data_IF_950285455700
#
_entry.id   IF_950285455700
#
_cell.length_a   1.000
_cell.length_b   1.000
_cell.length_c   1.000
_cell.angle_alpha   90.00
_cell.angle_beta   90.00
_cell.angle_gamma   90.00
#
_symmetry.space_group_name_H-M   'P 1'
#
loop_
_entity.id
_entity.type
_entity.pdbx_description
1 polymer ?
#
# COMPACT_ATOMS: atom_id res chain seq x y z
N UNK A 1 -45.87 -38.33 -47.81
CA UNK A 1 -47.55 -37.77 -46.42
C UNK A 1 -46.36 -38.52 -45.25
N UNK A 2 -46.19 -36.90 -44.58
CA UNK A 2 -46.30 -36.97 -43.19
C UNK A 2 -45.48 -36.02 -42.76
N UNK A 3 -46.12 -34.65 -42.41
CA UNK A 3 -45.31 -33.46 -42.21
C UNK A 3 -45.60 -33.22 -40.37
N UNK A 4 -44.09 -33.18 -39.67
CA UNK A 4 -44.18 -32.55 -38.28
C UNK A 4 -43.53 -31.54 -38.20
N UNK A 5 -44.06 -30.12 -37.97
CA UNK A 5 -43.37 -28.80 -37.68
C UNK A 5 -43.16 -28.86 -36.14
N UNK A 6 -42.05 -28.91 -35.19
CA UNK A 6 -42.13 -28.23 -33.76
C UNK A 6 -41.89 -26.85 -33.86
N UNK A 7 -42.81 -26.14 -33.36
CA UNK A 7 -42.60 -24.72 -32.69
C UNK A 7 -41.67 -24.54 -32.01
N UNK A 8 -40.54 -24.02 -31.71
CA UNK A 8 -39.99 -23.67 -30.46
C UNK A 8 -40.35 -22.64 -30.56
N UNK A 9 -41.18 -21.69 -29.61
CA UNK A 9 -41.67 -20.50 -28.67
C UNK A 9 -40.09 -19.83 -28.41
N UNK A 10 -39.74 -18.86 -29.05
CA UNK A 10 -38.64 -17.98 -28.70
C UNK A 10 -39.53 -16.74 -27.31
N UNK A 11 -39.38 -17.17 -25.94
CA UNK A 11 -39.03 -16.30 -25.12
C UNK A 11 -38.30 -15.17 -24.95
N UNK A 12 -38.21 -14.29 -24.90
CA UNK A 12 -37.67 -13.24 -24.75
C UNK A 12 -37.90 -13.16 -23.40
N UNK A 13 -36.65 -13.31 -22.26
CA UNK A 13 -36.37 -13.09 -21.28
C UNK A 13 -35.83 -11.42 -21.13
N UNK A 14 -36.69 -10.31 -20.46
CA UNK A 14 -36.37 -9.51 -20.89
C UNK A 14 -35.54 -9.64 -18.96
N UNK A 15 -34.02 -9.56 -19.08
CA UNK A 15 -33.44 -8.67 -18.13
C UNK A 15 -33.79 -7.40 -17.59
N UNK A 16 -34.48 -7.83 -16.44
CA UNK A 16 -34.88 -6.08 -15.64
C UNK A 16 -33.57 -5.95 -15.18
N UNK A 17 -32.81 -5.09 -15.55
CA UNK A 17 -31.74 -4.13 -14.84
C UNK A 17 -32.00 -3.32 -13.74
N UNK A 18 -32.35 -3.94 -12.59
CA UNK A 18 -32.81 -3.32 -10.99
C UNK A 18 -32.36 -1.97 -10.85
N UNK A 19 -32.46 -0.80 -11.03
CA UNK A 19 -32.11 1.18 -10.28
C UNK A 19 -31.82 0.16 -9.08
N UNK A 20 -30.84 0.04 -8.62
CA UNK A 20 -30.50 0.23 -6.94
C UNK A 20 -30.79 1.67 -6.78
N UNK A 21 -32.11 1.63 -5.26
CA UNK A 21 -32.45 2.37 -4.81
C UNK A 21 -31.40 3.47 -4.25
N UNK A 22 -30.39 4.50 -4.82
CA UNK A 22 -30.26 5.07 -3.82
C UNK A 22 -30.77 6.01 -2.23
N UNK A 23 -30.37 5.51 -1.44
CA UNK A 23 -30.57 5.92 -0.54
C UNK A 23 -30.05 7.48 0.60
N UNK A 24 -31.05 8.46 0.71
CA UNK A 24 -30.57 9.65 0.91
C UNK A 24 -29.16 9.53 1.82
N UNK A 25 -28.36 10.68 1.48
CA UNK A 25 -27.34 10.76 2.68
C UNK A 25 -27.62 10.47 3.78
N UNK A 26 -26.71 9.76 4.70
CA UNK A 26 -26.85 9.90 6.25
C UNK A 26 -25.80 11.17 6.58
N UNK A 27 -26.31 11.89 7.28
CA UNK A 27 -25.34 13.27 7.53
C UNK A 27 -25.01 13.55 8.97
N UNK A 28 -23.97 13.28 9.65
CA UNK A 28 -23.39 13.20 10.82
C UNK A 28 -23.08 14.58 11.62
N UNK A 29 -24.29 14.60 12.37
CA UNK A 29 -24.36 16.33 13.10
C UNK A 29 -23.23 16.48 14.42
N UNK A 30 -22.45 15.55 15.05
CA UNK A 30 -21.70 16.04 15.93
C UNK A 30 -19.90 15.36 15.65
N UNK A 31 -19.71 15.94 16.04
CA UNK A 31 -18.25 15.27 16.20
C UNK A 31 -17.50 14.07 17.02
N UNK A 32 -18.59 14.54 18.46
CA UNK A 32 -18.40 13.70 19.47
C UNK A 32 -19.01 12.10 19.86
N UNK A 33 -18.21 11.43 19.74
CA UNK A 33 -18.63 9.62 20.08
C UNK A 33 -19.48 9.91 20.90
N UNK A 34 -20.73 9.34 20.43
CA UNK A 34 -22.14 8.27 21.29
C UNK A 34 -22.62 7.08 20.58
N UNK A 35 -23.36 6.46 21.29
CA UNK A 35 -24.30 5.42 20.86
C UNK A 35 -25.67 5.67 21.52
N UNK A 36 -26.66 5.83 21.14
CA UNK A 36 -28.01 5.77 21.19
C UNK A 36 -28.59 4.84 20.16
N UNK A 37 -28.08 4.47 19.41
CA UNK A 37 -28.26 3.30 18.77
C UNK A 37 -29.67 3.99 17.39
N UNK A 38 -29.52 5.39 17.31
CA UNK A 38 -30.16 5.68 16.51
C UNK A 38 -29.56 7.24 15.93
N UNK A 39 -29.46 7.72 14.03
CA UNK A 39 -28.64 9.07 13.78
C UNK A 39 -30.09 9.66 13.82
N UNK A 40 -30.68 10.39 14.53
CA UNK A 40 -31.34 11.42 14.24
C UNK A 40 -30.68 13.21 13.94
N UNK A 41 -31.68 13.98 14.31
CA UNK A 41 -31.03 15.11 14.80
C UNK A 41 -29.40 15.07 15.57
N UNK A 42 -29.34 14.27 16.41
CA UNK A 42 -28.28 13.55 17.14
C UNK A 42 -27.68 12.30 16.65
N UNK A 43 -26.65 13.01 15.82
CA UNK A 43 -25.88 11.80 15.14
C UNK A 43 -24.28 11.79 14.76
N UNK A 44 -23.76 10.80 15.63
CA UNK A 44 -22.48 10.48 15.48
C UNK A 44 -22.19 9.86 14.43
N UNK A 45 -20.69 9.58 14.35
CA UNK A 45 -20.02 8.60 13.20
C UNK A 45 -20.18 7.26 13.43
N UNK A 46 -20.41 6.90 14.22
CA UNK A 46 -20.88 5.49 14.85
C UNK A 46 -22.38 4.85 14.46
N UNK A 47 -23.43 6.12 15.27
CA UNK A 47 -24.85 5.94 14.78
C UNK A 47 -25.02 5.84 13.42
N UNK A 48 -24.58 6.40 12.75
CA UNK A 48 -24.34 6.43 11.00
C UNK A 48 -23.88 5.43 10.66
N UNK A 49 -22.94 4.85 10.66
CA UNK A 49 -22.16 3.12 10.14
C UNK A 49 -23.05 2.07 10.86
N UNK A 50 -23.42 2.39 11.90
CA UNK A 50 -24.88 1.50 12.76
C UNK A 50 -25.82 1.43 11.45
N UNK A 51 -26.45 2.54 11.43
CA UNK A 51 -27.94 3.01 10.72
C UNK A 51 -27.49 2.66 9.16
N UNK A 52 -26.20 2.45 8.53
CA UNK A 52 -26.11 2.26 7.08
C UNK A 52 -25.90 0.62 7.18
N UNK A 53 -25.16 0.05 8.13
CA UNK A 53 -24.78 -1.72 8.27
C UNK A 53 -25.76 -2.48 8.06
N UNK A 54 -27.53 -1.86 8.52
CA UNK A 54 -28.44 -2.12 8.09
C UNK A 54 -29.14 -2.20 7.65
N UNK A 55 -29.22 -1.27 6.52
CA UNK A 55 -29.34 -0.91 5.52
C UNK A 55 -29.14 -1.97 4.04
N UNK A 56 -30.45 -2.30 3.48
CA UNK A 56 -30.02 -2.99 2.37
C UNK A 56 -29.33 -2.13 0.75
N UNK A 57 -28.26 -2.17 0.56
CA UNK A 57 -28.10 -1.76 -0.91
C UNK A 57 -26.84 -0.37 -0.60
N UNK A 58 -26.64 0.24 -1.41
CA UNK A 58 -25.95 1.45 -0.91
C UNK A 58 -25.96 2.64 -0.21
N UNK A 59 -24.99 2.33 0.67
CA UNK A 59 -25.50 3.70 1.88
C UNK A 59 -24.17 5.23 1.67
N UNK A 60 -24.91 6.22 1.40
CA UNK A 60 -23.64 7.57 1.80
C UNK A 60 -23.57 7.95 3.05
N UNK A 61 -22.59 8.31 3.63
CA UNK A 61 -22.55 8.81 4.76
C UNK A 61 -21.52 10.28 4.87
N UNK A 62 -21.95 11.43 5.47
CA UNK A 62 -21.53 12.53 4.93
C UNK A 62 -20.75 12.85 6.34
N UNK A 63 -19.76 13.76 6.34
CA UNK A 63 -18.79 14.07 7.19
C UNK A 63 -18.82 15.81 6.89
N UNK A 64 -19.07 16.48 8.12
CA UNK A 64 -18.49 18.22 7.63
C UNK A 64 -16.88 18.29 8.25
N UNK A 65 -16.60 19.35 8.11
CA UNK A 65 -15.27 19.74 8.59
C UNK A 65 -14.97 19.40 10.08
N UNK A 66 -14.16 19.01 10.88
CA UNK A 66 -13.65 18.45 12.14
C UNK A 66 -13.26 17.25 12.26
N UNK A 67 -12.78 17.09 13.95
CA UNK A 67 -12.18 16.09 14.34
C UNK A 67 -13.32 14.96 14.77
N UNK A 68 -13.35 13.86 14.26
CA UNK A 68 -14.77 13.16 14.61
C UNK A 68 -13.55 11.86 15.64
N UNK A 69 -14.35 11.95 17.17
CA UNK A 69 -13.32 11.47 18.33
C UNK A 69 -14.09 10.18 18.07
N UNK A 70 -13.60 8.73 18.16
CA UNK A 70 -13.96 7.54 18.53
C UNK A 70 -13.22 7.64 20.33
N UNK A 71 -14.54 7.83 21.22
CA UNK A 71 -14.57 7.48 22.17
C UNK A 71 -14.81 6.65 23.43
N UNK A 72 -15.59 5.56 22.64
CA UNK A 72 -16.04 4.38 23.00
C UNK A 72 -15.29 3.57 23.72
N UNK A 73 -14.27 3.86 24.65
CA UNK A 73 -13.18 2.17 24.69
C UNK A 73 -13.52 0.87 24.79
N UNK A 74 -13.43 0.34 24.11
CA UNK A 74 -13.35 -1.05 24.15
C UNK A 74 -13.41 -2.03 25.52
N UNK A 75 -13.35 -2.74 26.49
CA UNK A 75 -13.07 -3.81 27.20
C UNK A 75 -11.79 -4.69 26.91
N UNK A 76 -11.38 -4.61 27.70
CA UNK A 76 -9.57 -5.26 27.51
C UNK A 76 -9.23 -6.39 27.95
N UNK A 77 -9.01 -7.22 27.90
CA UNK A 77 -8.48 -8.65 28.32
C UNK A 77 -7.04 -8.12 29.66
N UNK A 78 -6.67 -9.47 30.44
CA UNK A 78 -5.92 -9.37 31.27
C UNK A 78 -4.61 -8.66 31.18
N UNK A 79 -3.92 -8.95 29.84
CA UNK A 79 -2.86 -8.45 28.74
C UNK A 79 -3.04 -6.91 28.08
N UNK A 80 -4.42 -6.24 28.61
CA UNK A 80 -4.62 -5.17 28.09
C UNK A 80 -5.35 -4.68 26.50
N UNK A 81 -5.00 -5.95 25.97
CA UNK A 81 -5.56 -5.65 24.45
C UNK A 81 -7.48 -5.53 24.38
N UNK A 82 -7.99 -4.50 23.41
CA UNK A 82 -9.44 -4.65 23.30
C UNK A 82 -10.01 -5.90 23.11
N UNK A 83 -11.07 -6.11 23.98
CA UNK A 83 -11.79 -6.73 23.30
C UNK A 83 -12.83 -6.69 22.10
N UNK A 84 -12.88 -7.15 20.99
CA UNK A 84 -13.38 -7.63 19.58
C UNK A 84 -14.99 -7.33 20.01
N UNK A 85 -15.77 -6.48 19.57
CA UNK A 85 -17.53 -6.65 19.57
C UNK A 85 -17.73 -6.44 17.90
N UNK A 86 -18.87 -6.89 18.25
CA UNK A 86 -19.23 -6.66 16.51
C UNK A 86 -20.68 -5.83 16.69
N UNK A 87 -21.32 -4.69 17.34
CA UNK A 87 -22.39 -4.30 17.12
C UNK A 87 -22.38 -2.74 17.08
N UNK A 88 -21.01 -1.99 17.25
CA UNK A 88 -20.75 -1.22 16.97
C UNK A 88 -20.33 -0.19 18.36
N UNK A 89 -21.41 -0.72 19.84
CA UNK A 89 -21.60 -0.04 20.92
C UNK A 89 -20.07 0.42 21.21
N UNK A 90 -18.82 0.34 20.84
CA UNK A 90 -17.43 0.36 21.20
C UNK A 90 -16.66 0.19 20.51
N UNK A 91 -15.19 0.94 20.73
CA UNK A 91 -13.95 0.18 19.91
C UNK A 91 -14.31 0.64 18.18
N UNK A 92 -13.94 -0.19 17.52
CA UNK A 92 -13.81 0.57 16.51
C UNK A 92 -15.39 0.07 15.48
N UNK A 93 -15.51 0.43 13.83
CA UNK A 93 -16.43 0.71 13.65
C UNK A 93 -16.48 -0.62 12.25
N UNK A 94 -17.93 -1.56 12.61
CA UNK A 94 -18.01 -2.63 11.92
C UNK A 94 -18.69 -2.04 10.76
N UNK A 95 -18.41 -2.54 9.46
CA UNK A 95 -18.90 -2.38 8.21
C UNK A 95 -19.49 -3.59 7.80
N UNK A 96 -20.73 -3.86 7.79
CA UNK A 96 -21.74 -5.49 7.59
C UNK A 96 -23.04 -5.31 6.75
N UNK A 97 -22.93 -6.25 5.79
CA UNK A 97 -24.31 -6.14 4.99
C UNK A 97 -24.07 -5.13 4.24
N UNK A 98 -23.22 -4.24 3.59
CA UNK A 98 -23.61 -2.73 3.17
C UNK A 98 -22.49 -2.59 2.01
N UNK A 99 -22.65 -1.30 1.43
CA UNK A 99 -21.88 -1.02 0.71
C UNK A 99 -21.91 0.57 1.22
N UNK A 100 -20.70 0.84 2.16
CA UNK A 100 -21.07 2.17 2.50
C UNK A 100 -19.82 3.02 1.73
N UNK A 101 -20.63 4.00 1.17
CA UNK A 101 -19.41 5.47 1.03
C UNK A 101 -19.64 6.55 2.26
N UNK A 102 -18.20 6.56 2.62
CA UNK A 102 -18.00 7.52 3.87
C UNK A 102 -17.13 8.50 3.00
N UNK A 103 -17.93 10.22 3.01
CA UNK A 103 -17.21 11.31 2.47
C UNK A 103 -16.58 12.25 3.64
N UNK A 104 -15.54 12.89 3.94
CA UNK A 104 -15.09 14.13 4.10
C UNK A 104 -15.07 15.01 3.54
N UNK A 105 -14.99 16.48 4.30
CA UNK A 105 -14.55 17.76 3.78
C UNK A 105 -13.59 18.21 2.59
N UNK A 106 -11.98 17.05 3.16
CA UNK A 106 -11.31 16.89 2.39
C UNK A 106 -10.11 16.34 3.21
N UNK A 107 -9.28 15.67 2.72
CA UNK A 107 -7.89 15.46 3.32
C UNK A 107 -7.61 15.91 4.84
N UNK A 108 -7.42 17.28 4.66
CA UNK A 108 -7.01 17.64 5.81
C UNK A 108 -8.45 18.65 6.83
N UNK A 109 -9.28 18.60 6.15
CA UNK A 109 -10.28 19.24 7.26
C UNK A 109 -10.99 18.61 7.78
N UNK A 110 -11.40 17.06 7.42
CA UNK A 110 -12.07 16.04 7.93
C UNK A 110 -11.17 14.60 8.67
N UNK A 111 -11.08 14.61 9.91
CA UNK A 111 -10.45 13.87 10.60
C UNK A 111 -10.89 12.83 11.51
N UNK A 112 -10.71 11.68 11.12
CA UNK A 112 -11.60 10.56 12.25
C UNK A 112 -10.06 10.41 13.14
N UNK A 113 -10.19 10.16 14.19
CA UNK A 113 -9.01 10.17 15.69
C UNK A 113 -9.55 8.91 16.67
N UNK A 114 -8.83 7.98 16.29
CA UNK A 114 -9.32 6.81 17.63
C UNK A 114 -8.58 6.67 18.64
N UNK A 115 -7.99 7.93 18.60
CA UNK A 115 -7.51 8.13 20.29
C UNK A 115 -6.35 6.88 20.76
N UNK A 116 -5.92 5.79 20.40
CA UNK A 116 -5.22 4.75 20.43
C UNK A 116 -6.00 4.16 21.09
N UNK A 117 -7.38 3.84 21.11
CA UNK A 117 -8.71 3.14 21.44
C UNK A 117 -8.48 1.31 21.12
N UNK A 118 -9.04 1.89 19.69
CA UNK A 118 -8.73 0.54 19.15
C UNK A 118 -8.73 1.65 17.27
N UNK A 119 -9.13 0.49 16.28
CA UNK A 119 -8.82 0.24 14.97
C UNK A 119 -9.93 1.40 14.92
N UNK A 120 -9.95 2.07 13.47
CA UNK A 120 -11.00 2.70 12.69
C UNK A 120 -12.49 2.42 12.37
N UNK A 121 -12.22 0.73 11.58
CA UNK A 121 -13.02 0.27 10.68
C UNK A 121 -12.01 -1.34 10.83
N UNK A 122 -13.67 -2.37 11.00
CA UNK A 122 -13.60 -3.74 10.64
C UNK A 122 -14.43 -4.21 9.30
N UNK A 123 -13.76 -4.45 8.20
CA UNK A 123 -14.63 -4.53 7.26
C UNK A 123 -15.34 -6.35 6.80
N UNK A 124 -16.18 -6.21 7.17
CA UNK A 124 -16.18 -7.97 6.89
C UNK A 124 -16.31 -8.99 5.92
N UNK A 125 -16.74 -9.71 5.71
CA UNK A 125 -16.61 -11.09 4.28
C UNK A 125 -17.91 -9.95 4.04
N UNK A 126 -17.88 -10.24 2.41
CA UNK A 126 -18.91 -9.58 1.39
C UNK A 126 -19.95 -8.05 1.82
N UNK A 127 -19.20 -7.65 2.82
CA UNK A 127 -19.23 -5.88 2.69
C UNK A 127 -18.50 -4.97 1.98
N UNK A 128 -18.73 -3.82 1.44
CA UNK A 128 -17.69 -2.93 1.31
C UNK A 128 -17.67 -1.35 1.87
N UNK A 129 -16.27 -1.40 1.67
CA UNK A 129 -16.23 0.49 2.35
C UNK A 129 -15.42 1.10 1.42
N UNK A 130 -16.08 2.52 0.89
CA UNK A 130 -15.57 3.55 0.44
C UNK A 130 -15.29 4.49 1.29
N UNK A 131 -13.28 4.68 1.35
CA UNK A 131 -13.13 6.40 2.41
C UNK A 131 -12.89 7.31 1.16
N UNK A 132 -13.05 8.30 0.80
CA UNK A 132 -12.75 9.65 0.81
C UNK A 132 -12.27 11.09 1.28
N UNK A 133 -11.54 11.57 1.40
CA UNK A 133 -11.32 13.17 1.32
C UNK A 133 -11.48 13.27 3.19
N UNK A 134 -10.65 12.56 3.24
CA UNK A 134 -10.66 12.51 4.43
C UNK A 134 -9.01 11.90 5.36
N UNK A 135 -8.61 12.08 7.19
CA UNK A 135 -7.46 11.51 7.81
C UNK A 135 -7.87 10.85 8.63
N UNK A 136 -7.44 9.35 8.71
CA UNK A 136 -7.50 8.91 9.69
C UNK A 136 -6.03 8.40 10.52
N UNK A 137 -6.40 8.66 11.81
CA UNK A 137 -5.31 9.35 13.22
C UNK A 137 -5.52 8.14 14.33
N UNK A 138 -4.40 8.07 14.80
CA UNK A 138 -3.74 7.40 16.15
C UNK A 138 -4.71 6.07 16.24
N UNK A 139 -4.95 5.34 15.04
CA UNK A 139 -5.51 4.09 15.52
C UNK A 139 -4.85 2.97 15.51
N UNK A 140 -4.94 2.10 16.58
CA UNK A 140 -4.35 1.41 17.29
C UNK A 140 -4.92 -0.41 17.35
N UNK A 141 -4.51 -1.25 17.19
CA UNK A 141 -4.77 -2.62 17.37
C UNK A 141 -3.87 -3.84 18.05
N UNK A 142 -3.99 -4.68 19.07
CA UNK A 142 -3.10 -5.26 19.73
C UNK A 142 -2.51 -6.46 18.48
N UNK A 143 -2.94 -6.47 17.60
CA UNK A 143 -2.44 -7.73 16.26
C UNK A 143 -2.44 -7.54 14.95
N UNK A 144 -3.43 -6.84 14.43
CA UNK A 144 -3.53 -6.72 13.45
C UNK A 144 -4.33 -5.37 12.73
N UNK A 145 -4.02 -4.49 11.57
CA UNK A 145 -4.63 -3.23 10.90
C UNK A 145 -4.90 -2.07 12.15
N UNK A 146 -4.14 -1.10 12.52
CA UNK A 146 -4.64 0.19 13.66
C UNK A 146 -5.22 1.07 13.13
N UNK A 147 -5.52 0.41 11.87
CA UNK A 147 -6.62 1.45 11.13
C UNK A 147 -7.86 0.61 10.49
N UNK A 148 -7.52 -0.31 9.62
CA UNK A 148 -8.64 -1.29 9.71
C UNK A 148 -7.82 -2.65 8.99
N UNK A 149 -9.24 -3.44 9.16
CA UNK A 149 -8.72 -4.63 8.94
C UNK A 149 -10.31 -5.22 8.00
N UNK A 150 -9.61 -5.72 6.85
CA UNK A 150 -10.42 -6.05 5.61
C UNK A 150 -10.46 -7.51 4.83
N UNK A 151 -11.72 -7.77 5.52
CA UNK A 151 -12.44 -9.13 4.86
C UNK A 151 -13.16 -8.92 3.44
N UNK A 152 -13.66 -7.73 3.10
CA UNK A 152 -14.52 -7.00 2.54
C UNK A 152 -13.56 -6.69 0.65
N UNK A 153 -14.64 -5.93 0.57
CA UNK A 153 -13.91 -4.80 -0.71
C UNK A 153 -13.23 -3.31 0.06
N UNK A 154 -12.53 -2.82 0.10
CA UNK A 154 -12.14 -1.44 0.63
C UNK A 154 -11.22 -0.89 -0.42
N UNK A 155 -11.69 0.70 -0.51
CA UNK A 155 -11.24 1.79 -1.52
C UNK A 155 -10.82 2.72 -0.27
N UNK A 156 -9.39 3.58 -0.67
CA UNK A 156 -9.12 4.52 0.09
C UNK A 156 -8.90 5.38 -0.79
N UNK A 157 -9.60 6.81 -1.23
CA UNK A 157 -9.01 7.91 -2.02
C UNK A 157 -9.06 8.71 -1.78
N UNK A 158 -7.53 9.63 -1.62
CA UNK A 158 -7.34 10.87 -1.14
C UNK A 158 -7.91 10.87 0.37
N UNK A 159 -7.24 9.87 0.59
CA UNK A 159 -6.93 9.56 2.32
C UNK A 159 -5.74 9.72 2.64
N UNK A 160 -5.12 10.25 4.16
CA UNK A 160 -4.18 10.22 5.30
C UNK A 160 -4.71 9.12 6.14
N UNK A 161 -3.57 8.23 5.77
CA UNK A 161 -3.38 7.16 7.43
C UNK A 161 -1.71 7.96 7.92
N UNK A 162 -2.46 8.65 9.42
CA UNK A 162 -1.33 9.40 10.15
C UNK A 162 -1.54 8.57 11.42
N UNK A 163 0.25 8.03 12.00
CA UNK A 163 0.50 8.04 13.50
C UNK A 163 -0.67 6.75 13.54
N UNK A 164 -0.77 5.43 12.92
CA UNK A 164 -1.56 4.49 13.00
C UNK A 164 -0.63 3.38 13.56
N UNK A 165 -0.98 2.80 14.40
CA UNK A 165 -0.01 1.54 14.97
C UNK A 165 -0.95 0.27 15.42
N UNK A 166 -0.01 -1.30 15.24
CA UNK A 166 0.06 -2.22 15.77
C UNK A 166 1.22 -2.65 16.60
N UNK A 167 0.23 -2.81 17.83
CA UNK A 167 1.93 -3.03 18.92
C UNK A 167 1.46 -4.55 19.67
N UNK A 168 1.89 -5.72 19.55
CA UNK A 168 1.66 -7.02 19.42
C UNK A 168 2.21 -8.30 20.36
N UNK A 169 2.32 -8.93 21.10
CA UNK A 169 2.97 -9.63 22.19
C UNK A 169 2.65 -11.06 21.39
N UNK A 170 1.72 -11.54 20.70
CA UNK A 170 1.67 -12.45 19.92
C UNK A 170 2.45 -12.91 18.68
N UNK A 171 2.66 -13.93 18.35
CA UNK A 171 3.78 -14.41 17.38
C UNK A 171 3.94 -13.31 15.90
N UNK A 172 2.80 -12.81 15.49
CA UNK A 172 2.82 -12.19 14.44
C UNK A 172 1.73 -11.05 14.71
N UNK A 173 2.62 -10.05 14.31
CA UNK A 173 1.59 -8.41 13.58
C UNK A 173 1.52 -8.06 12.13
N UNK A 174 0.59 -8.15 11.97
CA UNK A 174 -0.14 -7.34 10.44
C UNK A 174 -0.31 -5.78 10.14
N UNK A 175 -0.21 -5.29 9.41
CA UNK A 175 -0.24 -4.02 8.73
C UNK A 175 -0.23 -3.13 9.87
N UNK A 176 0.85 -2.27 10.11
CA UNK A 176 0.90 -1.09 11.07
C UNK A 176 -0.49 -0.11 11.21
N UNK A 177 -1.42 -0.19 9.81
CA UNK A 177 -2.70 0.90 9.27
C UNK A 177 -3.70 -0.46 8.70
N UNK A 178 -3.38 -1.14 7.97
CA UNK A 178 -4.30 -2.05 7.42
C UNK A 178 -3.74 -3.12 7.50
N UNK A 179 -3.79 -4.10 7.57
CA UNK A 179 -4.56 -5.86 7.39
C UNK A 179 -5.38 -6.42 6.40
N UNK A 180 -5.36 -6.38 5.34
CA UNK A 180 -6.00 -6.80 3.81
C UNK A 180 -5.73 -8.01 3.45
N UNK A 181 -6.70 -9.01 4.09
CA UNK A 181 -7.25 -10.15 3.55
C UNK A 181 -7.96 -10.77 2.22
N UNK A 182 -8.28 -9.48 1.64
CA UNK A 182 -9.26 -9.77 0.23
C UNK A 182 -8.94 -8.79 -0.65
N UNK A 183 -9.83 -7.37 -1.17
CA UNK A 183 -9.91 -6.32 -2.20
C UNK A 183 -9.21 -5.22 -1.35
N UNK A 184 -8.63 -4.63 -1.63
CA UNK A 184 -7.95 -3.18 -0.84
C UNK A 184 -7.30 -2.53 -2.50
N UNK A 185 -8.27 -1.32 -2.37
CA UNK A 185 -7.90 -0.07 -3.12
C UNK A 185 -7.16 1.06 -3.05
N UNK A 186 -6.17 1.90 -2.92
CA UNK A 186 -5.69 2.69 -2.99
C UNK A 186 -4.92 4.06 -3.77
N UNK A 187 -5.32 4.91 -3.78
CA UNK A 187 -5.54 5.57 -5.07
C UNK A 187 -5.32 6.95 -4.29
N UNK A 188 -4.05 7.83 -4.40
CA UNK A 188 -4.26 9.72 -4.09
C UNK A 188 -4.14 9.63 -2.72
N UNK A 189 -3.49 8.44 -2.03
CA UNK A 189 -3.45 8.43 -0.70
C UNK A 189 -2.34 8.51 0.30
N UNK A 190 -1.99 8.83 1.56
CA UNK A 190 -0.69 8.87 1.84
C UNK A 190 -0.46 7.82 3.43
N UNK A 191 0.03 7.50 3.65
CA UNK A 191 0.62 6.78 4.54
C UNK A 191 1.87 7.54 5.25
N UNK A 192 1.75 7.82 6.33
CA UNK A 192 2.47 8.85 7.27
C UNK A 192 2.56 8.22 8.54
N UNK A 193 4.05 7.84 9.12
CA UNK A 193 4.83 7.06 10.36
C UNK A 193 3.41 6.54 11.07
N UNK A 194 2.94 5.39 9.90
CA UNK A 194 2.24 3.95 10.30
C UNK A 194 3.55 2.99 11.21
N UNK A 195 3.08 2.61 12.07
CA UNK A 195 4.15 1.68 12.72
C UNK A 195 3.50 0.04 13.14
N UNK A 196 4.56 -1.21 13.37
CA UNK A 196 4.11 -1.92 13.62
C UNK A 196 5.16 -2.70 14.49
N UNK A 197 4.78 -2.75 15.75
CA UNK A 197 5.95 -3.00 16.93
C UNK A 197 5.52 -4.37 18.00
N UNK A 198 6.18 -5.60 17.70
CA UNK A 198 6.43 -6.36 18.13
C UNK A 198 6.91 -6.02 19.77
N UNK A 199 6.23 -6.27 21.07
CA UNK A 199 6.57 -6.32 22.44
C UNK A 199 7.33 -7.73 22.88
N UNK A 200 7.75 -8.58 22.06
CA UNK A 200 8.25 -9.61 22.46
C UNK A 200 9.39 -9.83 23.64
N UNK A 201 9.25 -9.81 25.49
CA UNK A 201 10.72 -10.46 25.31
C UNK A 201 11.40 -11.15 24.80
N UNK A 202 12.66 -11.90 25.90
CA UNK A 202 13.69 -12.05 25.02
C UNK A 202 13.14 -13.71 24.62
N UNK A 203 12.07 -14.21 24.71
CA UNK A 203 12.09 -15.38 24.29
C UNK A 203 10.30 -15.82 23.21
N UNK A 204 10.32 -14.56 22.71
CA UNK A 204 8.72 -14.57 21.77
C UNK A 204 9.65 -14.61 20.29
N UNK A 205 9.00 -15.10 19.36
CA UNK A 205 9.74 -14.95 17.44
C UNK A 205 8.16 -14.58 17.16
N UNK A 206 8.29 -13.06 17.58
CA UNK A 206 7.81 -11.97 17.18
C UNK A 206 8.30 -11.40 15.59
N UNK A 207 6.98 -11.71 14.67
CA UNK A 207 7.28 -11.29 13.60
C UNK A 207 6.09 -10.06 13.02
N UNK A 208 6.84 -9.22 12.39
CA UNK A 208 6.16 -8.04 12.21
C UNK A 208 5.99 -7.64 10.40
N UNK A 209 4.85 -7.96 9.69
CA UNK A 209 4.46 -7.68 8.85
C UNK A 209 4.24 -6.56 8.07
N UNK A 210 4.70 -5.59 7.45
CA UNK A 210 3.89 -4.35 6.52
C UNK A 210 4.14 -3.45 7.83
N UNK A 211 4.79 -2.59 8.02
CA UNK A 211 4.55 -1.39 9.11
C UNK A 211 3.56 -0.18 8.47
N UNK A 212 2.88 -0.33 7.12
CA UNK A 212 2.03 0.41 7.06
C UNK A 212 0.70 -0.46 6.54
N UNK A 213 1.21 -1.18 5.37
CA UNK A 213 0.04 -2.48 4.74
C UNK A 213 0.89 -3.74 5.05
N UNK A 214 -0.29 -4.69 5.19
CA UNK A 214 0.21 -6.16 5.27
C UNK A 214 -0.59 -6.58 4.24
N UNK A 215 -1.06 -7.20 3.10
CA UNK A 215 -1.48 -7.77 2.03
C UNK A 215 -1.61 -9.57 1.70
N UNK A 216 -2.30 -9.83 2.05
CA UNK A 216 -2.42 -11.23 1.71
C UNK A 216 -3.64 -11.50 0.28
N UNK A 217 -4.19 -10.78 -0.19
CA UNK A 217 -4.96 -10.92 -1.50
C UNK A 217 -4.64 -10.00 -2.12
N UNK A 218 -5.63 -9.45 -2.72
CA UNK A 218 -5.57 -8.22 -3.61
C UNK A 218 -4.99 -6.78 -3.61
N UNK A 219 -4.17 -6.14 -3.63
CA UNK A 219 -3.76 -4.98 -3.45
C UNK A 219 -3.46 -4.23 -4.76
N UNK A 220 -4.02 -2.59 -4.96
CA UNK A 220 -4.26 -1.74 -6.25
C UNK A 220 -3.54 -0.36 -5.49
N UNK A 221 -2.32 -0.37 -5.42
CA UNK A 221 -1.72 0.95 -5.20
C UNK A 221 -1.47 2.11 -6.57
N UNK A 222 -2.04 3.17 -6.27
CA UNK A 222 -1.55 4.27 -7.26
C UNK A 222 -1.18 5.69 -6.57
N UNK A 223 -0.97 6.42 -7.36
CA UNK A 223 -0.25 7.55 -7.31
C UNK A 223 -0.71 7.87 -5.53
N UNK A 224 0.38 7.02 -4.83
CA UNK A 224 0.06 7.23 -3.15
C UNK A 224 1.53 7.25 -2.84
N UNK A 225 1.90 7.59 -1.66
CA UNK A 225 3.11 7.96 -1.14
C UNK A 225 2.85 7.72 0.30
N UNK A 226 4.14 6.80 0.92
CA UNK A 226 4.10 5.90 2.06
C UNK A 226 5.76 6.29 2.66
N UNK A 227 5.32 7.31 3.50
CA UNK A 227 6.60 8.22 4.63
C UNK A 227 6.67 7.64 6.07
N UNK A 228 7.93 7.67 6.16
CA UNK A 228 8.11 6.77 7.65
C UNK A 228 7.37 6.15 8.25
N UNK A 229 6.81 5.02 7.49
CA UNK A 229 6.29 3.91 8.07
C UNK A 229 7.43 3.14 8.47
N UNK A 230 7.19 2.33 10.05
CA UNK A 230 8.37 1.24 10.06
C UNK A 230 7.48 0.11 10.49
N UNK A 231 8.52 -0.94 10.19
CA UNK A 231 7.78 -2.72 11.06
C UNK A 231 9.23 -2.98 12.00
N UNK A 232 9.07 -3.71 13.15
CA UNK A 232 10.15 -3.50 14.26
C UNK A 232 9.38 -5.09 15.08
N UNK A 233 10.40 -6.19 14.81
CA UNK A 233 10.01 -6.79 16.01
C UNK A 233 11.25 -7.79 16.13
N UNK A 234 11.45 -8.14 17.34
CA UNK A 234 12.45 -9.36 17.45
C UNK A 234 13.15 -10.24 16.58
N UNK A 235 12.63 -10.97 15.99
CA UNK A 235 12.78 -12.20 15.43
C UNK A 235 12.98 -11.67 13.56
N UNK A 236 11.71 -11.51 13.18
CA UNK A 236 11.22 -11.00 11.70
C UNK A 236 10.60 -10.01 11.35
N UNK A 237 11.44 -8.88 10.67
CA UNK A 237 10.20 -8.01 10.26
C UNK A 237 10.75 -8.12 8.77
N UNK A 238 9.10 -7.45 7.72
CA UNK A 238 9.42 -6.96 6.67
C UNK A 238 7.67 -6.06 6.21
N UNK A 239 8.84 -5.39 5.32
CA UNK A 239 7.70 -4.50 4.35
C UNK A 239 7.87 -3.12 5.25
N UNK A 240 8.80 -2.32 5.61
CA UNK A 240 8.64 -1.00 6.79
C UNK A 240 7.16 -0.60 6.19
N UNK A 241 7.23 -0.51 4.68
CA UNK A 241 5.57 -0.04 4.43
C UNK A 241 4.85 -0.95 3.91
N UNK A 242 5.06 -1.37 2.98
CA UNK A 242 4.14 -2.85 2.28
C UNK A 242 4.96 -4.17 2.42
N UNK A 243 4.22 -5.06 3.17
CA UNK A 243 4.49 -6.48 3.34
C UNK A 243 3.16 -7.14 2.03
N UNK A 244 3.46 -7.98 0.97
CA UNK A 244 3.04 -8.59 0.37
C UNK A 244 3.39 -10.04 0.74
N UNK A 245 2.00 -11.13 0.49
CA UNK A 245 2.26 -12.67 0.41
C UNK A 245 0.66 -12.97 -0.54
N UNK A 246 -0.08 -11.71 -1.30
CA UNK A 246 -0.90 -11.87 -2.23
C UNK A 246 -0.19 -11.32 -3.73
N UNK A 247 -1.70 -10.44 -4.24
CA UNK A 247 -1.09 -9.96 -5.92
C UNK A 247 -1.01 -8.75 -5.22
N UNK A 248 -0.08 -7.82 -6.01
CA UNK A 248 0.21 -6.42 -5.14
C UNK A 248 0.55 -5.80 -6.70
N UNK A 249 -0.23 -4.52 -6.81
CA UNK A 249 0.05 -3.99 -8.56
C UNK A 249 0.17 -2.25 -7.77
N UNK A 250 1.30 -1.78 -7.74
CA UNK A 250 1.99 -0.67 -7.01
C UNK A 250 2.26 0.61 -8.76
N UNK A 251 1.79 1.70 -8.71
CA UNK A 251 2.27 2.37 -9.61
C UNK A 251 2.32 3.79 -9.58
N UNK A 252 2.99 4.68 -9.91
CA UNK A 252 2.95 6.01 -9.35
C UNK A 252 3.10 6.40 -8.01
N UNK A 253 4.05 5.35 -7.39
CA UNK A 253 3.96 5.65 -5.90
C UNK A 253 5.24 6.28 -5.54
N UNK A 254 5.48 6.51 -4.16
CA UNK A 254 6.99 6.98 -3.67
C UNK A 254 7.03 6.17 -2.28
N UNK A 255 8.14 5.41 -2.37
CA UNK A 255 8.32 5.39 -0.70
C UNK A 255 9.17 5.50 -0.50
N UNK A 256 9.18 6.45 0.98
CA UNK A 256 10.36 7.43 1.17
C UNK A 256 10.55 7.25 3.07
N UNK A 257 11.68 6.63 3.31
CA UNK A 257 12.28 6.74 4.79
C UNK A 257 11.61 5.87 5.38
N UNK A 258 10.85 4.90 4.62
CA UNK A 258 10.20 3.77 5.45
C UNK A 258 11.43 2.55 5.67
N UNK A 259 10.95 2.00 7.08
CA UNK A 259 12.33 1.15 7.90
C UNK A 259 11.85 -0.11 8.19
N UNK A 260 12.63 -1.29 8.17
CA UNK A 260 11.93 -2.38 8.85
C UNK A 260 13.75 -2.94 9.33
N UNK A 261 13.36 -3.43 10.70
CA UNK A 261 14.20 -4.53 11.39
C UNK A 261 14.92 -6.04 10.15
N UNK A 262 13.96 -6.22 9.82
CA UNK A 262 14.70 -7.28 8.89
C UNK A 262 14.72 -6.69 7.48
N UNK A 263 13.77 -7.95 6.39
CA UNK A 263 13.97 -7.11 5.06
C UNK A 263 12.99 -6.31 4.80
N UNK A 264 13.46 -5.76 3.52
CA UNK A 264 12.12 -5.20 2.60
C UNK A 264 11.93 -3.60 3.74
N UNK A 265 12.62 -2.65 3.56
CA UNK A 265 13.17 -1.67 4.09
C UNK A 265 11.73 -0.85 4.44
N UNK A 266 11.10 -0.63 2.95
CA UNK A 266 9.98 -0.17 2.01
C UNK A 266 8.90 -1.30 1.61
N UNK A 267 9.45 -1.98 1.25
CA UNK A 267 8.58 -3.72 0.58
C UNK A 267 9.01 -4.47 0.58
N UNK A 268 8.47 -5.56 1.11
CA UNK A 268 8.79 -7.12 1.43
C UNK A 268 7.95 -7.60 0.42
N UNK A 269 8.08 -8.55 -0.93
CA UNK A 269 7.31 -9.80 -1.53
C UNK A 269 7.70 -10.92 -1.19
N UNK A 270 6.78 -11.63 0.14
CA UNK A 270 7.52 -12.88 0.68
C UNK A 270 6.33 -13.61 0.30
N UNK A 271 6.74 -15.33 0.77
CA UNK A 271 5.93 -15.97 0.44
C UNK A 271 5.78 -16.59 -0.76
N UNK A 272 4.53 -16.52 -2.18
CA UNK A 272 4.06 -17.18 -3.23
C UNK A 272 3.79 -15.44 -3.83
N UNK A 273 3.69 -14.53 -3.13
CA UNK A 273 3.56 -12.86 -3.28
C UNK A 273 3.70 -12.41 -4.93
N UNK A 274 3.33 -12.03 -5.50
CA UNK A 274 3.25 -11.69 -6.73
C UNK A 274 3.68 -10.15 -6.48
N UNK A 275 4.58 -9.26 -7.30
CA UNK A 275 4.18 -7.84 -6.78
C UNK A 275 4.41 -7.38 -8.62
N UNK A 276 4.01 -6.61 -9.09
CA UNK A 276 4.00 -5.88 -10.01
C UNK A 276 4.53 -3.95 -9.58
N UNK A 277 5.39 -3.78 -9.86
CA UNK A 277 5.79 -2.33 -9.23
C UNK A 277 6.23 -1.75 -10.63
N UNK A 278 5.70 0.00 -10.86
CA UNK A 278 6.23 0.07 -12.09
C UNK A 278 6.03 2.02 -11.84
N UNK A 279 6.64 2.76 -12.57
CA UNK A 279 6.44 4.15 -12.50
C UNK A 279 6.85 4.52 -10.79
N UNK A 280 7.93 4.22 -10.22
CA UNK A 280 7.55 4.77 -8.42
C UNK A 280 8.84 4.90 -8.24
N UNK A 281 9.13 5.49 -7.35
CA UNK A 281 10.40 5.90 -6.77
C UNK A 281 10.63 5.28 -4.77
N UNK A 282 11.83 4.29 -4.70
CA UNK A 282 12.13 4.07 -3.25
C UNK A 282 13.34 4.65 -2.93
N UNK A 283 13.12 5.28 -2.09
CA UNK A 283 14.01 6.51 -1.80
C UNK A 283 14.11 6.62 0.35
N UNK A 284 15.49 6.89 0.32
CA UNK A 284 16.34 7.04 1.76
C UNK A 284 15.23 5.83 2.94
N UNK A 285 14.82 4.65 2.22
CA UNK A 285 14.49 3.79 3.34
C UNK A 285 15.41 2.63 3.65
N UNK A 286 15.01 2.11 4.98
CA UNK A 286 16.53 1.91 6.52
C UNK A 286 16.03 0.33 6.39
N UNK A 287 16.97 -0.82 6.09
CA UNK A 287 16.90 -1.94 6.25
C UNK A 287 18.17 -2.18 7.44
N UNK A 288 18.13 -3.20 8.27
CA UNK A 288 19.21 -3.60 8.99
C UNK A 288 19.63 -5.16 7.92
N UNK A 289 18.58 -6.02 7.23
CA UNK A 289 18.87 -7.05 6.37
C UNK A 289 18.49 -7.06 4.86
N UNK A 290 18.31 -7.59 3.72
CA UNK A 290 18.34 -7.49 2.74
C UNK A 290 18.07 -5.63 1.96
N UNK A 291 17.36 -5.86 1.45
CA UNK A 291 16.84 -4.41 0.55
C UNK A 291 15.62 -3.39 0.81
N UNK A 292 16.02 -2.15 0.31
CA UNK A 292 14.61 -1.11 0.33
C UNK A 292 13.30 -2.40 -0.27
N UNK A 293 13.74 -2.64 -1.61
CA UNK A 293 12.33 -3.77 -1.91
C UNK A 293 13.09 -5.45 -1.48
N UNK A 294 12.69 -6.06 -0.87
CA UNK A 294 13.08 -7.23 -0.77
C UNK A 294 12.06 -8.42 -1.70
N UNK A 295 12.72 -9.48 -2.64
CA UNK A 295 11.72 -9.87 -3.39
C UNK A 295 12.33 -11.56 -2.81
N UNK A 296 11.54 -12.47 -2.02
CA UNK A 296 11.55 -13.27 -1.02
C UNK A 296 12.58 -13.09 0.17
N UNK A 297 12.93 -14.22 1.02
CA UNK A 297 13.07 -13.83 2.28
C UNK A 297 14.47 -15.14 2.32
N UNK A 298 15.55 -14.34 3.09
CA UNK A 298 16.98 -15.15 2.88
C UNK A 298 16.87 -16.86 3.46
N UNK A 299 15.45 -17.16 4.67
CA UNK A 299 15.84 -18.17 4.84
C UNK A 299 14.09 -18.49 5.45
N UNK A 300 13.12 -19.44 4.10
CA UNK A 300 12.45 -20.22 4.46
C UNK A 300 12.16 -21.05 4.60
N UNK A 301 11.97 -21.34 5.59
CA UNK A 301 11.31 -23.22 6.25
C UNK A 301 11.03 -24.11 5.02
N UNK A 302 10.14 -23.00 4.06
CA UNK A 302 9.45 -23.46 3.09
C UNK A 302 9.55 -23.43 1.99
N UNK A 303 9.83 -24.28 0.46
CA UNK A 303 9.70 -23.90 -0.61
C UNK A 303 8.91 -22.33 -0.93
N UNK A 304 9.31 -21.09 -1.11
CA UNK A 304 8.66 -19.88 -1.78
C UNK A 304 9.26 -19.37 -2.66
N UNK A 305 8.59 -18.95 -4.11
CA UNK A 305 9.19 -18.33 -5.00
C UNK A 305 8.47 -17.19 -5.52
N UNK A 306 8.42 -16.35 -4.66
CA UNK A 306 7.73 -14.91 -4.70
C UNK A 306 8.37 -14.45 -6.12
N UNK A 307 7.64 -13.38 -6.62
CA UNK A 307 7.81 -12.80 -8.66
C UNK A 307 7.37 -11.30 -8.18
N UNK A 308 8.32 -10.61 -8.65
CA UNK A 308 8.71 -9.63 -8.86
C UNK A 308 8.75 -8.58 -10.24
N UNK A 309 7.76 -8.18 -10.73
CA UNK A 309 7.87 -7.44 -12.08
C UNK A 309 8.16 -5.32 -11.96
N UNK A 310 9.12 -5.34 -12.18
CA UNK A 310 9.57 -3.84 -11.84
C UNK A 310 9.85 -3.01 -12.95
N UNK A 311 9.46 -1.90 -13.50
CA UNK A 311 9.37 -1.44 -14.63
C UNK A 311 9.83 0.36 -14.42
N UNK A 312 10.41 1.32 -14.80
CA UNK A 312 10.42 2.32 -14.71
C UNK A 312 10.77 2.34 -13.10
N UNK A 313 11.44 1.70 -12.41
CA UNK A 313 11.82 2.10 -10.98
C UNK A 313 13.05 3.38 -10.78
N UNK A 314 12.73 3.60 -9.64
CA UNK A 314 14.17 4.58 -9.16
C UNK A 314 14.06 4.12 -7.77
N UNK A 315 15.00 3.28 -7.93
CA UNK A 315 15.54 2.61 -6.75
C UNK A 315 16.97 3.33 -5.74
N UNK A 316 16.81 4.49 -4.70
CA UNK A 316 17.67 5.37 -4.51
C UNK A 316 18.03 5.92 -3.24
N UNK A 317 19.52 5.86 -2.58
CA UNK A 317 20.04 6.54 -1.66
C UNK A 317 19.68 5.78 -0.14
N UNK A 318 19.05 4.02 -0.34
CA UNK A 318 18.90 3.32 0.70
C UNK A 318 20.04 3.00 1.72
N UNK A 319 19.18 3.37 3.02
CA UNK A 319 20.14 2.31 3.83
C UNK A 319 20.34 0.85 3.99
N UNK A 320 21.04 0.31 3.12
CA UNK A 320 20.63 -0.91 3.09
C UNK A 320 21.18 -1.48 1.60
N UNK A 321 20.79 -2.49 0.99
CA UNK A 321 20.44 -2.93 -0.51
C UNK A 321 19.71 -2.21 -1.11
N UNK A 322 19.46 -1.82 -2.53
CA UNK A 322 17.93 -1.54 -3.15
C UNK A 322 17.26 -2.47 -3.50
N UNK A 323 18.06 -3.53 -4.37
CA UNK A 323 17.16 -4.63 -4.68
C UNK A 323 17.43 -5.84 -4.00
N UNK A 324 17.36 -6.62 -2.98
CA UNK A 324 17.24 -7.81 -2.88
C UNK A 324 16.39 -9.03 -3.30
N UNK A 325 16.76 -10.29 -4.10
CA UNK A 325 16.00 -11.21 -4.46
C UNK A 325 16.76 -12.35 -4.24
N UNK A 326 15.50 -13.00 -3.64
CA UNK A 326 15.96 -14.60 -3.32
C UNK A 326 14.99 -15.57 -4.28
N UNK A 327 13.80 -14.78 -4.83
CA UNK A 327 13.18 -15.02 -5.48
C UNK A 327 13.38 -15.09 -7.05
N UNK A 328 11.55 -14.93 -7.81
CA UNK A 328 12.18 -14.54 -9.14
C UNK A 328 11.64 -12.86 -9.22
N UNK A 329 12.69 -12.43 -9.96
CA UNK A 329 13.03 -11.09 -10.37
C UNK A 329 12.86 -10.43 -12.12
N UNK A 330 12.31 -9.87 -12.20
CA UNK A 330 12.08 -8.93 -13.46
C UNK A 330 12.13 -8.02 -13.96
N UNK A 331 13.47 -7.15 -14.33
CA UNK A 331 13.95 -5.79 -14.21
C UNK A 331 14.12 -5.06 -15.22
N UNK A 332 12.79 -3.58 -15.59
CA UNK A 332 13.08 -3.12 -16.82
C UNK A 332 13.04 -2.16 -16.94
N UNK A 333 13.86 -1.25 -17.87
CA UNK A 333 14.13 0.49 -18.08
C UNK A 333 14.24 0.88 -16.43
N UNK A 334 15.25 0.93 -15.76
CA UNK A 334 14.81 1.17 -13.98
C UNK A 334 16.18 1.27 -13.67
N UNK A 335 16.71 2.46 -13.01
CA UNK A 335 17.56 2.99 -11.94
C UNK A 335 17.54 2.41 -10.68
N UNK A 336 18.95 1.99 -10.66
CA UNK A 336 19.16 1.22 -8.76
C UNK A 336 20.73 2.07 -8.50
N UNK A 337 20.24 2.87 -7.94
CA UNK A 337 21.87 3.42 -7.66
C UNK A 337 22.15 4.24 -5.98
N UNK A 338 23.77 4.67 -6.27
CA UNK A 338 23.68 5.25 -4.82
C UNK A 338 22.78 4.11 -3.50
N UNK A 339 23.01 3.46 -3.48
CA UNK A 339 22.27 2.51 -2.21
C UNK A 339 23.65 1.88 -1.16
N UNK A 340 23.84 2.32 0.21
CA UNK A 340 24.80 2.21 1.11
C UNK A 340 25.37 0.67 1.15
N UNK A 341 24.77 -0.65 1.09
CA UNK A 341 25.09 -1.80 1.07
C UNK A 341 25.39 -2.37 -0.06
N UNK A 342 24.38 -2.67 -1.18
CA UNK A 342 25.10 -2.58 -2.87
C UNK A 342 23.27 -2.08 -3.23
N UNK A 343 23.76 -1.94 -4.95
CA UNK A 343 22.62 -1.60 -5.52
C UNK A 343 21.31 -2.87 -5.26
N UNK A 344 21.91 -3.74 -6.31
CA UNK A 344 21.31 -5.12 -6.84
C UNK A 344 22.11 -5.97 -5.57
N UNK A 345 20.73 -7.21 -5.54
CA UNK A 345 21.83 -8.46 -4.84
C UNK A 345 20.63 -9.56 -5.10
N UNK A 346 21.04 -10.47 -6.44
CA UNK A 346 20.12 -11.85 -6.31
C UNK A 346 20.70 -13.06 -6.22
N UNK A 347 20.23 -13.46 -5.01
CA UNK A 347 20.99 -14.93 -4.42
C UNK A 347 20.11 -16.08 -4.12
N UNK A 348 21.08 -16.96 -4.22
CA UNK A 348 19.81 -18.13 -3.51
C UNK A 348 19.21 -18.81 -4.52
N UNK A 349 18.91 -20.38 -4.11
CA UNK A 349 19.12 -21.54 -5.48
C UNK A 349 17.83 -21.83 -5.79
N UNK A 350 16.21 -20.56 -5.80
CA UNK A 350 15.07 -20.38 -6.17
C UNK A 350 15.68 -19.01 -6.93
N UNK A 351 16.57 -18.25 -6.57
CA UNK A 351 16.75 -17.16 -7.11
C UNK A 351 17.23 -17.29 -8.56
N UNK A 352 15.65 -16.01 -9.47
CA UNK A 352 16.31 -15.98 -10.95
C UNK A 352 15.87 -14.64 -11.03
N UNK A 353 16.94 -13.75 -11.84
CA UNK A 353 16.88 -12.15 -12.26
C UNK A 353 17.30 -12.15 -13.57
N UNK A 354 16.30 -11.32 -14.44
CA UNK A 354 16.40 -10.87 -15.72
C UNK A 354 16.47 -9.56 -15.54
N UNK A 355 17.06 -8.75 -16.19
CA UNK A 355 17.36 -7.39 -16.65
C UNK A 355 17.07 -6.84 -17.54
N UNK A 356 16.51 -5.79 -18.06
CA UNK A 356 17.08 -5.01 -19.47
C UNK A 356 16.40 -3.73 -19.48
N UNK A 357 17.60 -2.65 -19.80
CA UNK A 357 17.26 -1.13 -19.21
C UNK A 357 17.63 -1.25 -17.99
N UNK A 358 18.59 -1.96 -17.35
CA UNK A 358 19.08 -1.47 -16.15
C UNK A 358 20.02 -0.72 -15.90
N UNK A 359 20.10 0.36 -15.23
CA UNK A 359 21.55 1.49 -14.91
C UNK A 359 21.91 1.16 -13.20
N UNK A 360 22.94 0.89 -13.42
CA UNK A 360 23.74 0.80 -11.50
C UNK A 360 25.00 1.28 -11.83
N UNK A 361 24.83 1.68 -10.65
CA UNK A 361 26.30 2.54 -9.65
C UNK A 361 27.16 1.67 -8.73
N UNK A 362 27.57 0.19 -9.17
CA UNK A 362 28.23 -0.61 -8.50
C UNK A 362 28.24 -1.59 -9.10
N UNK A 363 29.03 -2.58 -9.03
CA UNK A 363 29.28 -4.34 -9.71
C UNK A 363 28.48 -4.96 -8.55
N UNK A 364 27.64 -5.63 -9.29
CA UNK A 364 26.26 -6.52 -8.06
C UNK A 364 27.67 -7.79 -7.93
N UNK A 365 28.18 -7.66 -6.61
CA UNK A 365 28.71 -8.81 -6.43
C UNK A 365 27.91 -10.25 -6.58
N UNK A 366 26.78 -10.15 -6.69
CA UNK A 366 25.27 -10.91 -6.40
C UNK A 366 24.68 -11.55 -7.66
N UNK A 367 25.33 -11.44 -8.96
CA UNK A 367 24.30 -11.82 -9.62
C UNK A 367 23.24 -11.32 -10.47
N UNK A 368 23.00 -9.90 -10.24
CA UNK A 368 22.15 -8.77 -10.94
C UNK A 368 23.24 -8.64 -11.92
N UNK A 369 22.85 -8.58 -13.33
CA UNK A 369 23.82 -7.98 -14.67
C UNK A 369 22.73 -6.63 -14.81
N UNK A 370 23.32 -6.03 -15.21
CA UNK A 370 22.97 -4.26 -16.04
C UNK A 370 23.60 -3.81 -17.40
N UNK A 371 22.80 -3.62 -17.85
CA UNK A 371 23.14 -2.80 -19.07
C UNK A 371 23.90 -1.62 -19.01
N UNK A 372 23.73 -0.84 -18.19
CA UNK A 372 24.53 0.16 -17.98
C UNK A 372 25.47 0.93 -16.42
N UNK A 373 26.34 1.17 -16.66
CA UNK A 373 26.94 1.52 -15.13
C UNK A 373 27.40 2.77 -15.13
N UNK A 374 27.06 3.61 -14.20
CA UNK A 374 27.55 4.68 -13.94
C UNK A 374 28.96 4.63 -12.72
N UNK A 375 29.87 5.73 -12.17
CA UNK A 375 30.88 5.98 -11.05
C UNK A 375 29.49 5.81 -9.86
N UNK A 376 29.70 5.09 -8.96
CA UNK A 376 29.12 5.42 -7.16
C UNK A 376 29.00 6.81 -6.68
N UNK A 377 30.22 7.75 -6.89
CA UNK A 377 30.48 9.15 -7.00
C UNK A 377 29.78 10.02 -7.71
N UNK A 378 29.51 9.59 -8.75
CA UNK A 378 28.94 10.77 -9.42
C UNK A 378 27.39 10.46 -9.86
N UNK A 379 26.64 9.77 -9.07
CA UNK A 379 24.97 9.54 -9.00
C UNK A 379 24.31 10.92 -8.93
N UNK A 380 24.85 11.88 -7.70
CA UNK A 380 24.02 12.95 -7.72
C UNK A 380 24.47 14.08 -8.32
N UNK A 381 25.96 13.84 -9.19
CA UNK A 381 26.31 15.16 -9.53
C UNK A 381 26.35 14.89 -11.31
N UNK A 382 25.93 13.58 -11.90
CA UNK A 382 25.57 13.34 -12.97
C UNK A 382 24.11 12.58 -13.42
N UNK A 383 24.08 12.27 -12.59
CA UNK A 383 23.18 10.94 -13.09
C UNK A 383 21.30 11.85 -12.69
N UNK A 384 21.53 12.08 -11.39
CA UNK A 384 20.20 12.28 -10.49
C UNK A 384 20.19 13.77 -9.75
N UNK A 385 19.04 14.53 -9.86
CA UNK A 385 19.23 15.00 -8.49
C UNK A 385 18.70 14.71 -7.07
N UNK A 386 19.45 14.95 -6.12
CA UNK A 386 19.10 14.68 -5.10
C UNK A 386 16.88 14.51 -4.80
N UNK A 387 16.28 13.60 -4.03
CA UNK A 387 15.13 13.77 -4.23
C UNK A 387 14.76 15.17 -3.07
N UNK A 388 13.71 15.44 -3.34
CA UNK A 388 12.86 16.61 -3.24
C UNK A 388 11.60 16.31 -2.08
N UNK A 389 11.79 15.91 -0.96
CA UNK A 389 10.64 15.28 -0.70
C UNK A 389 9.82 16.44 0.29
N UNK A 390 10.12 17.95 -0.40
CA UNK A 390 9.02 19.11 0.19
C UNK A 390 8.06 19.41 -1.08
N UNK A 391 8.41 18.56 -2.18
CA UNK A 391 7.65 19.19 -3.54
C UNK A 391 6.19 19.26 -3.80
N UNK A 392 5.82 19.64 -3.94
CA UNK A 392 4.05 19.87 -4.14
C UNK A 392 3.49 18.93 -4.82
N UNK A 393 4.12 17.56 -5.38
CA UNK A 393 3.45 16.34 -5.79
C UNK A 393 4.48 15.23 -5.35
N UNK A 394 3.95 14.11 -6.34
CA UNK A 394 4.69 12.81 -5.87
C UNK A 394 6.22 12.93 -6.04
N UNK A 395 6.83 12.51 -4.89
CA UNK A 395 8.57 12.57 -4.82
C UNK A 395 9.04 12.00 -5.94
N UNK A 396 9.82 12.30 -6.56
CA UNK A 396 11.00 11.47 -7.77
C UNK A 396 12.29 12.06 -7.58
N UNK A 397 13.16 11.42 -7.73
CA UNK A 397 14.50 11.66 -8.39
C UNK A 397 14.48 12.65 -9.81
N UNK A 398 14.59 13.30 -9.92
CA UNK A 398 14.58 14.04 -11.31
C UNK A 398 15.92 13.35 -11.76
N UNK A 399 15.94 13.47 -13.24
CA UNK A 399 17.48 13.21 -14.31
C UNK A 399 18.29 14.44 -14.69
N UNK A 400 19.37 14.74 -14.72
CA UNK A 400 20.10 15.34 -15.20
C UNK A 400 20.47 15.60 -16.31
N UNK A 401 20.86 16.86 -17.16
CA UNK A 401 20.66 16.90 -18.55
C UNK A 401 22.01 16.19 -18.68
N UNK A 402 22.26 15.06 -19.76
CA UNK A 402 23.27 14.25 -19.89
C UNK A 402 23.29 13.03 -19.54
N UNK A 403 22.60 12.72 -18.15
CA UNK A 403 22.60 11.41 -18.13
C UNK A 403 22.75 10.39 -18.40
N UNK A 404 23.13 9.38 -17.75
CA UNK A 404 23.29 8.09 -18.88
C UNK A 404 21.76 7.45 -18.73
N UNK A 405 20.38 7.56 -18.13
CA UNK A 405 19.64 7.03 -17.84
C UNK A 405 18.71 8.02 -18.92
N UNK A 406 18.98 9.47 -19.93
CA UNK A 406 18.58 10.09 -20.21
C UNK A 406 18.41 9.02 -21.58
N UNK A 407 16.93 8.96 -22.25
CA UNK A 407 16.70 8.39 -23.93
C UNK A 407 17.40 6.55 -23.76
N UNK A 408 17.23 6.03 -22.36
CA UNK A 408 18.02 4.81 -22.03
C UNK A 408 17.41 4.11 -22.17
N UNK A 409 16.35 4.24 -22.30
CA UNK A 409 15.15 3.00 -22.35
C UNK A 409 15.37 1.90 -23.69
N UNK A 410 15.25 0.43 -23.33
CA UNK A 410 15.63 -0.36 -24.27
C UNK A 410 14.21 -1.33 -24.28
N UNK A 411 13.12 -1.21 -23.63
CA UNK A 411 11.92 -2.16 -24.51
C UNK A 411 10.94 -1.14 -23.98
N UNK A 412 9.93 -1.51 -24.49
CA UNK A 412 8.64 -0.98 -24.39
C UNK A 412 8.17 -0.11 -23.36
N UNK A 413 7.95 1.66 -23.60
CA UNK A 413 7.60 2.08 -22.79
C UNK A 413 6.43 2.25 -21.80
N UNK A 414 6.40 2.93 -20.85
CA UNK A 414 4.81 3.23 -20.40
C UNK A 414 4.42 4.62 -20.67
N UNK A 415 3.48 4.49 -20.81
CA UNK A 415 2.34 5.87 -21.64
C UNK A 415 3.06 7.06 -20.80
N UNK A 416 3.26 6.70 -19.68
CA UNK A 416 3.73 7.63 -18.67
C UNK A 416 4.95 7.79 -17.71
N UNK A 417 5.29 9.04 -17.18
CA UNK A 417 6.11 8.78 -15.70
C UNK A 417 5.12 8.74 -14.78
N UNK A 418 5.91 8.82 -13.11
CA UNK A 418 5.62 8.92 -12.05
C UNK A 418 4.60 9.79 -11.86
N UNK A 419 4.89 11.22 -12.49
CA UNK A 419 3.99 12.20 -12.65
C UNK A 419 2.99 12.43 -13.38
N UNK A 420 2.80 11.66 -14.05
CA UNK A 420 1.87 11.47 -15.27
C UNK A 420 2.13 12.01 -16.47
N UNK A 421 3.71 12.72 -16.52
CA UNK A 421 4.03 13.30 -18.04
C UNK A 421 4.15 11.93 -18.88
N UNK A 422 3.88 11.97 -20.70
CA UNK A 422 3.90 11.42 -21.21
C UNK A 422 5.31 11.05 -21.78
N UNK A 423 5.41 9.70 -21.83
CA UNK A 423 6.43 9.01 -22.46
C UNK A 423 6.43 8.27 -24.21
N UNK A 424 7.30 8.42 -24.76
CA UNK A 424 8.67 8.59 -25.00
C UNK A 424 8.58 10.44 -24.97
N UNK A 425 9.62 10.96 -24.53
CA UNK A 425 10.48 12.26 -25.05
C UNK A 425 11.46 12.20 -25.13
N UNK A 426 11.97 13.06 -26.60
CA UNK A 426 13.51 13.46 -26.92
C UNK A 426 13.99 13.81 -25.62
N UNK A 427 14.57 13.33 -25.13
CA UNK A 427 14.91 14.25 -23.48
C UNK A 427 16.69 14.35 -23.69
N UNK A 428 17.31 13.93 -24.88
CA UNK A 428 18.74 14.44 -25.08
C UNK A 428 18.58 15.91 -26.13
N UNK A 429 17.57 15.45 -27.32
CA UNK A 429 17.69 16.60 -28.05
C UNK A 429 18.49 16.07 -29.28
N UNK A 430 18.45 14.56 -29.46
CA UNK A 430 19.33 14.04 -30.96
C UNK A 430 17.98 13.93 -32.25
N UNK A 431 17.14 14.03 -31.88
CA UNK A 431 16.03 13.76 -32.57
C UNK A 431 14.99 12.74 -32.42
N UNK A 432 15.20 11.91 -31.83
CA UNK A 432 14.89 10.45 -31.66
C UNK A 432 14.07 10.22 -30.34
N UNK A 433 12.86 10.21 -29.67
CA UNK A 433 11.78 10.16 -28.74
C UNK A 433 12.06 8.43 -27.98
N UNK A 434 13.15 8.25 -27.19
CA UNK A 434 13.00 7.05 -26.19
C UNK A 434 12.50 7.13 -25.19
N UNK A 435 12.49 6.57 -24.10
CA UNK A 435 11.98 6.88 -22.68
C UNK A 435 13.14 6.45 -22.06
N UNK A 436 13.17 7.29 -20.62
CA UNK A 436 14.15 7.16 -19.77
C UNK A 436 14.32 6.29 -18.98
N UNK A 437 15.28 5.70 -18.39
CA UNK A 437 15.23 4.65 -17.24
C UNK A 437 14.69 5.37 -15.91
N UNK A 438 14.12 4.42 -15.09
CA UNK A 438 13.47 5.16 -13.75
C UNK A 438 11.83 5.56 -13.96
N UNK A 439 11.86 6.28 -12.97
CA UNK A 439 10.30 6.74 -12.57
C UNK A 439 10.00 7.82 -13.13
N UNK A 440 10.81 8.30 -13.81
CA UNK A 440 11.26 10.01 -14.14
C UNK A 440 11.22 9.78 -15.94
N UNK A 441 10.67 11.16 -16.36
CA UNK A 441 10.94 11.54 -17.61
C UNK A 441 11.62 13.19 -18.00
N UNK A 442 12.27 13.16 -18.76
CA UNK A 442 12.95 14.27 -18.94
C UNK A 442 12.16 15.28 -19.91
#
# INVERSE_FOLDING_TARGET
MHSSRFLVGCGLLLLAIGAQAQHPDIIVSKTSDSFDGVCDSDCSLREAITLASQRQGSQRIRLGAGVYQLSLAPPQDTAGNPLEEHENHNGDLDVRYAAITLLGAGMTRTVIDAGQLDRHFDVVAGASLLIQDLSLRNGFHSSEGGVLRNYGVAELKRVRLINNRVSFAQPFGRGGAIANYQSLRVLQSEFIRNHLEGRGGMNYTAVAHGGAIYNARDLLVRDSVFRGSRAAADYESGGGALYNSGFADVARSAFIGNGSTGNGGAVSNADNGVLGMSNSTLSSNITLYGGALANGVDYSAEPSSPKAYLVHLSIVANHGRGLHNTGHARVRNSVIVGNQGSNCSSSGIYAQFESQGLLLSDLSPYGCQADFMVDSASVFSEVLYPIDTNATGLPAHLLRPGSAAVDAGTSACASHDQRGVARPRDGDGDGVARCDLGAYEL
#
